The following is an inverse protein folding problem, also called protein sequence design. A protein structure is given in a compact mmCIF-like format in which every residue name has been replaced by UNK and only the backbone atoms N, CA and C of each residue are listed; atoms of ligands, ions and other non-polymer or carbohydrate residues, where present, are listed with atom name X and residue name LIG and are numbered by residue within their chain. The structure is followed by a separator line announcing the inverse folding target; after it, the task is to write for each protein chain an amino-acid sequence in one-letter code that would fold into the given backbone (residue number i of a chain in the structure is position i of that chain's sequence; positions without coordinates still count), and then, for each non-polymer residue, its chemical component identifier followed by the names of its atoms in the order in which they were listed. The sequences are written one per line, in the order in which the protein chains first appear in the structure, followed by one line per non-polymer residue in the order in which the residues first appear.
data_IF_659398316664
#
_entry.id   IF_659398316664
#
_cell.length_a   1.000
_cell.length_b   1.000
_cell.length_c   1.000
_cell.angle_alpha   90.00
_cell.angle_beta   90.00
_cell.angle_gamma   90.00
#
_symmetry.space_group_name_H-M   'P 1'
#
loop_
_entity.id
_entity.type
_entity.pdbx_description
1 polymer ?
#
# COMPACT_ATOMS: atom_id res chain seq x y z
N UNK A 1 -8.53 45.15 21.51
CA UNK A 1 -8.74 43.35 21.63
C UNK A 1 -8.51 43.30 20.01
N UNK A 2 -7.41 42.39 19.48
CA UNK A 2 -7.30 42.52 18.42
C UNK A 2 -7.75 41.44 17.85
N UNK A 3 -8.59 41.14 17.08
CA UNK A 3 -9.28 39.97 16.10
C UNK A 3 -8.41 39.13 15.29
N UNK A 4 -7.56 38.18 16.20
CA UNK A 4 -6.65 37.19 14.95
C UNK A 4 -7.59 36.40 13.97
N UNK A 5 -6.96 36.65 12.96
CA UNK A 5 -7.71 35.31 11.97
C UNK A 5 -7.40 34.98 11.87
N UNK A 6 -7.66 33.65 12.25
CA UNK A 6 -6.66 32.41 11.80
C UNK A 6 -6.79 31.75 10.39
N UNK A 7 -5.75 31.53 9.73
CA UNK A 7 -5.60 31.65 8.38
C UNK A 7 -6.32 30.45 7.70
N UNK A 8 -7.08 30.60 7.02
CA UNK A 8 -8.02 30.23 6.19
C UNK A 8 -6.49 30.18 4.87
N UNK A 9 -5.95 28.83 4.48
CA UNK A 9 -5.18 28.75 3.19
C UNK A 9 -4.17 27.35 3.50
N UNK A 10 -5.01 26.17 2.56
CA UNK A 10 -3.88 25.43 2.39
C UNK A 10 -4.42 24.11 1.49
N UNK A 11 -5.66 23.83 1.30
CA UNK A 11 -6.25 22.66 0.55
C UNK A 11 -6.15 23.02 -0.88
N UNK A 12 -4.66 22.56 -1.42
CA UNK A 12 -4.92 22.32 -2.85
C UNK A 12 -5.59 21.00 -2.73
N UNK A 13 -6.54 20.82 -3.57
CA UNK A 13 -7.93 19.68 -4.15
C UNK A 13 -8.86 19.11 -3.14
N UNK A 14 -9.67 18.28 -3.59
CA UNK A 14 -11.15 18.40 -2.58
C UNK A 14 -11.01 17.65 -1.64
N UNK A 15 -9.70 17.95 -0.91
CA UNK A 15 -9.19 17.38 0.09
C UNK A 15 -9.40 18.14 1.81
N UNK A 16 -9.73 18.42 2.72
CA UNK A 16 -9.44 19.31 3.67
C UNK A 16 -8.44 18.64 4.74
N UNK A 17 -7.35 19.09 5.36
CA UNK A 17 -6.62 18.70 5.65
C UNK A 17 -6.58 18.81 7.31
N UNK A 18 -5.74 17.70 7.92
CA UNK A 18 -5.69 17.78 9.27
C UNK A 18 -4.29 18.02 10.11
N UNK A 19 -4.39 17.65 10.92
CA UNK A 19 -2.84 17.74 12.03
C UNK A 19 -1.45 16.65 10.91
N UNK A 20 -0.04 16.81 10.93
CA UNK A 20 0.45 16.21 10.57
C UNK A 20 1.71 15.29 11.35
N UNK A 21 2.10 14.40 10.76
CA UNK A 21 2.39 13.63 11.53
C UNK A 21 4.05 13.47 11.42
N UNK A 22 4.58 13.65 13.04
CA UNK A 22 5.81 14.31 13.15
C UNK A 22 7.30 13.38 12.75
N UNK A 23 6.75 12.47 12.68
CA UNK A 23 7.15 10.85 12.65
C UNK A 23 7.78 10.76 10.68
N UNK A 24 7.34 10.90 10.49
CA UNK A 24 7.49 10.98 8.63
C UNK A 24 8.86 11.47 8.80
N UNK A 25 9.22 12.48 9.42
CA UNK A 25 10.46 13.36 9.14
C UNK A 25 10.19 14.05 7.83
N UNK A 26 11.54 14.95 7.22
CA UNK A 26 11.18 15.90 6.65
C UNK A 26 11.88 15.14 4.95
N UNK A 27 12.49 13.62 4.82
CA UNK A 27 13.07 13.03 3.84
C UNK A 27 12.17 12.73 2.83
N UNK A 28 11.17 12.29 3.52
CA UNK A 28 9.65 11.89 2.58
C UNK A 28 8.19 13.00 2.66
N UNK A 29 8.54 14.23 3.38
CA UNK A 29 7.84 15.08 3.18
C UNK A 29 6.79 15.02 4.27
N UNK A 30 5.50 15.17 4.16
CA UNK A 30 4.70 15.51 5.85
C UNK A 30 3.38 14.60 5.37
N UNK A 31 3.37 14.03 5.52
CA UNK A 31 1.76 13.05 6.10
C UNK A 31 0.93 14.12 6.85
N UNK A 32 -0.19 13.70 6.67
CA UNK A 32 -1.23 14.51 6.99
C UNK A 32 -2.51 13.48 7.32
N UNK A 33 -3.43 13.70 8.22
CA UNK A 33 -4.64 12.99 7.91
C UNK A 33 -5.50 14.03 7.16
N UNK A 34 -6.46 13.73 6.32
CA UNK A 34 -7.30 14.77 5.78
C UNK A 34 -8.69 13.95 5.60
N UNK A 35 -9.65 14.62 4.90
CA UNK A 35 -10.91 14.32 4.59
C UNK A 35 -10.56 14.40 3.05
N UNK A 36 -11.95 13.50 2.25
CA UNK A 36 -12.45 13.93 1.52
C UNK A 36 -13.62 14.99 1.57
N UNK A 37 -14.10 16.02 1.03
CA UNK A 37 -14.98 17.32 1.15
C UNK A 37 -16.40 16.43 1.07
N UNK A 38 -16.21 15.78 -0.26
CA UNK A 38 -17.86 15.32 -0.98
C UNK A 38 -18.15 13.97 0.02
N UNK A 39 -17.27 13.29 0.04
CA UNK A 39 -17.30 11.93 1.11
C UNK A 39 -17.65 11.90 2.13
N UNK A 40 -16.51 12.81 3.22
CA UNK A 40 -16.24 12.69 4.53
C UNK A 40 -15.03 11.55 4.85
N UNK A 41 -15.31 10.78 4.01
CA UNK A 41 -14.00 9.63 3.87
C UNK A 41 -13.08 10.21 4.53
N UNK A 42 -12.06 9.40 5.69
CA UNK A 42 -10.78 9.61 6.30
C UNK A 42 -9.65 9.50 4.93
N UNK A 43 -9.40 10.17 4.46
CA UNK A 43 -7.66 10.28 3.63
C UNK A 43 -6.37 10.57 4.06
N UNK A 44 -5.64 10.47 3.65
CA UNK A 44 -3.89 10.30 3.97
C UNK A 44 -3.46 11.10 2.98
N UNK A 45 -3.03 12.49 3.07
CA UNK A 45 -1.93 13.37 2.18
C UNK A 45 -0.88 13.26 2.43
N UNK A 46 -0.37 12.92 1.45
CA UNK A 46 1.11 13.00 1.70
C UNK A 46 1.50 14.16 0.86
N UNK A 47 2.48 15.08 1.38
CA UNK A 47 3.34 16.04 0.78
C UNK A 47 5.02 15.93 0.74
N UNK A 48 4.98 15.51 -0.43
CA UNK A 48 6.82 15.27 -0.61
C UNK A 48 7.19 16.73 -0.51
N UNK A 49 8.49 16.78 -0.21
CA UNK A 49 9.44 18.31 0.35
C UNK A 49 10.18 18.26 -1.05
N UNK A 50 11.24 18.89 -1.02
CA UNK A 50 11.98 19.11 -2.16
C UNK A 50 13.25 18.30 -2.43
N UNK A 51 13.19 17.42 -0.90
CA UNK A 51 14.21 16.56 -0.73
C UNK A 51 13.75 14.71 -1.55
N UNK A 52 12.84 15.07 -1.99
CA UNK A 52 12.27 13.75 -2.96
C UNK A 52 12.83 14.51 -3.85
N UNK A 53 13.67 13.16 -5.09
CA UNK A 53 14.57 14.01 -6.16
C UNK A 53 13.42 13.83 -7.03
N UNK A 54 12.61 12.87 -7.73
CA UNK A 54 11.65 12.86 -8.54
C UNK A 54 10.28 13.39 -8.42
N UNK A 55 9.55 14.05 -9.07
CA UNK A 55 7.85 14.75 -8.77
C UNK A 55 7.02 13.88 -10.00
N UNK A 56 5.98 13.94 -9.84
CA UNK A 56 4.96 13.15 -10.82
C UNK A 56 4.56 14.12 -12.13
N UNK A 57 4.76 13.90 -13.41
CA UNK A 57 4.77 14.75 -14.44
C UNK A 57 3.39 15.21 -14.37
N UNK A 58 2.62 14.17 -14.05
CA UNK A 58 0.70 15.03 -14.08
C UNK A 58 0.05 14.34 -12.90
N UNK A 59 -1.63 14.57 -13.10
CA UNK A 59 -2.14 13.79 -11.97
C UNK A 59 -2.20 11.99 -12.34
N UNK A 60 -1.89 11.76 -11.44
CA UNK A 60 -2.78 10.35 -10.81
C UNK A 60 -3.91 9.78 -10.50
N UNK A 61 -4.69 9.16 -10.74
CA UNK A 61 -5.90 8.55 -9.98
C UNK A 61 -5.25 7.26 -10.07
N UNK A 62 -5.13 6.62 -8.89
CA UNK A 62 -4.84 4.96 -8.54
C UNK A 62 -5.68 4.82 -7.59
N UNK A 63 -6.51 3.41 -7.34
CA UNK A 63 -6.15 2.62 -6.28
C UNK A 63 -6.06 1.25 -6.46
N UNK A 64 -6.03 0.99 -5.21
CA UNK A 64 -5.73 -0.31 -4.57
C UNK A 64 -6.80 -1.36 -4.04
N UNK A 65 -7.27 -2.16 -4.41
CA UNK A 65 -8.13 -3.41 -4.21
C UNK A 65 -7.72 -4.38 -3.78
N UNK A 66 -7.45 -4.94 -2.26
CA UNK A 66 -6.88 -5.80 -1.37
C UNK A 66 -7.83 -6.66 -1.46
N UNK A 67 -8.39 -7.96 -1.50
CA UNK A 67 -8.77 -9.26 -1.77
C UNK A 67 -8.35 -10.37 -0.70
N UNK A 68 -8.72 -11.14 0.34
CA UNK A 68 -8.21 -11.82 1.14
C UNK A 68 -8.39 -13.18 0.61
N UNK A 69 -9.24 -13.66 -0.38
CA UNK A 69 -9.60 -14.54 -0.85
C UNK A 69 -10.25 -14.80 -2.46
N UNK A 70 -9.85 -15.19 -3.10
CA UNK A 70 -8.06 -15.41 -3.36
C UNK A 70 -7.39 -14.26 -3.06
N UNK A 71 -5.96 -14.34 -2.22
CA UNK A 71 -5.33 -13.31 -2.11
C UNK A 71 -5.36 -12.68 -3.64
N UNK A 72 -5.37 -11.66 -3.23
CA UNK A 72 -4.94 -10.48 -4.63
C UNK A 72 -4.77 -8.50 -4.27
N UNK A 73 -4.10 -8.36 -5.18
CA UNK A 73 -4.16 -7.26 -4.99
C UNK A 73 -3.96 -6.44 -6.31
N UNK A 74 -5.19 -5.93 -6.85
CA UNK A 74 -5.47 -5.03 -7.81
C UNK A 74 -5.21 -3.42 -7.69
N UNK A 75 -4.04 -3.04 -8.63
CA UNK A 75 -3.72 -1.67 -9.03
C UNK A 75 -4.72 -1.55 -9.88
N UNK A 76 -5.67 -0.66 -10.01
CA UNK A 76 -6.46 0.05 -11.26
C UNK A 76 -5.51 1.62 -10.96
N UNK A 77 -5.54 2.03 -12.21
CA UNK A 77 -5.14 3.34 -12.78
C UNK A 77 -6.21 4.08 -13.41
N UNK A 78 -7.21 4.97 -12.85
CA UNK A 78 -8.45 5.78 -13.22
C UNK A 78 -8.08 6.99 -14.44
N UNK A 79 -6.47 7.14 -13.85
CA UNK A 79 -6.14 8.75 -14.63
C UNK A 79 -5.04 8.56 -14.74
N UNK A 80 -3.71 8.88 -15.77
CA UNK A 80 -2.55 9.08 -15.62
C UNK A 80 -2.13 10.05 -16.67
N UNK A 81 -0.38 10.52 -16.65
CA UNK A 81 -0.19 11.12 -17.78
C UNK A 81 -0.29 10.43 -19.02
N UNK A 82 -0.13 11.43 -20.29
CA UNK A 82 -0.35 11.19 -21.24
C UNK A 82 0.87 9.55 -21.55
N UNK A 83 2.06 10.41 -21.42
CA UNK A 83 3.11 9.20 -21.15
C UNK A 83 3.41 7.86 -20.86
N UNK A 84 2.37 7.53 -19.74
CA UNK A 84 2.23 6.85 -19.07
C UNK A 84 3.83 6.14 -18.22
N UNK A 85 4.60 7.07 -17.14
CA UNK A 85 5.42 6.44 -16.92
C UNK A 85 5.44 5.61 -15.42
N UNK A 86 5.70 4.29 -15.90
CA UNK A 86 5.40 3.20 -15.03
C UNK A 86 6.31 3.32 -13.67
N UNK A 87 7.27 3.73 -14.25
CA UNK A 87 8.33 4.41 -13.08
C UNK A 87 7.78 4.93 -12.10
N UNK A 88 7.11 5.99 -12.80
CA UNK A 88 6.73 7.16 -11.65
C UNK A 88 5.60 6.59 -10.82
N UNK A 89 4.69 5.49 -11.33
CA UNK A 89 3.49 5.02 -10.34
C UNK A 89 4.43 4.26 -9.73
N UNK A 90 5.32 3.49 -10.04
CA UNK A 90 5.96 2.31 -8.88
C UNK A 90 6.92 3.59 -7.56
N UNK A 91 7.18 4.79 -8.00
CA UNK A 91 7.67 5.24 -7.11
C UNK A 91 6.68 6.04 -6.13
N UNK A 92 5.63 6.13 -7.25
CA UNK A 92 4.45 6.83 -5.94
C UNK A 92 3.97 5.77 -4.71
N UNK A 93 4.53 4.88 -4.71
CA UNK A 93 4.01 3.05 -4.09
C UNK A 93 5.06 3.48 -3.05
N UNK A 94 6.23 3.28 -3.63
CA UNK A 94 7.48 3.39 -2.82
C UNK A 94 7.01 4.13 -2.01
N UNK A 95 7.13 5.29 -1.83
CA UNK A 95 6.79 6.79 -1.63
C UNK A 95 6.04 7.06 -0.54
N UNK A 96 4.64 6.77 -1.11
CA UNK A 96 3.52 6.43 0.26
C UNK A 96 3.78 5.10 1.03
N UNK A 97 4.62 4.09 0.83
CA UNK A 97 4.69 3.09 1.69
C UNK A 97 5.59 3.23 2.74
N UNK A 98 6.97 4.24 2.16
CA UNK A 98 8.00 4.90 3.40
C UNK A 98 7.30 5.40 3.88
N UNK A 99 6.21 6.17 3.79
CA UNK A 99 5.77 7.62 4.62
C UNK A 99 4.61 6.82 5.86
N UNK A 100 3.87 6.30 5.44
CA UNK A 100 2.80 4.64 5.93
C UNK A 100 3.61 4.26 7.29
N UNK A 101 5.05 3.23 6.55
CA UNK A 101 5.87 2.47 7.41
C UNK A 101 6.26 3.93 8.79
N UNK A 102 6.61 4.71 8.93
CA UNK A 102 7.21 5.67 9.93
C UNK A 102 6.36 5.74 10.46
N UNK A 103 4.49 5.69 10.57
CA UNK A 103 3.56 5.76 11.45
C UNK A 103 3.02 4.88 11.77
N UNK A 104 3.31 3.69 11.43
CA UNK A 104 2.37 1.99 10.97
C UNK A 104 2.01 2.11 12.61
N UNK A 105 2.45 1.97 13.88
CA UNK A 105 2.15 2.24 15.24
C UNK A 105 1.52 2.92 15.69
N UNK A 106 1.50 4.15 14.95
CA UNK A 106 0.53 4.96 15.83
C UNK A 106 -1.12 5.16 16.23
N UNK A 107 -1.62 5.50 17.05
CA UNK A 107 -2.74 5.19 17.58
C UNK A 107 -3.28 6.13 16.65
N UNK A 108 -3.28 6.95 16.53
CA UNK A 108 -3.97 8.04 15.77
C UNK A 108 -3.92 7.92 14.01
N UNK A 109 -3.27 7.27 13.85
CA UNK A 109 -3.36 6.61 12.37
C UNK A 109 -4.50 5.95 12.22
N UNK A 110 -4.57 5.09 13.35
CA UNK A 110 -5.25 3.37 13.15
C UNK A 110 -6.99 4.16 13.43
N UNK A 111 -7.10 4.98 14.31
CA UNK A 111 -8.05 6.18 15.02
C UNK A 111 -8.75 6.55 13.89
N UNK A 112 -8.08 7.72 12.80
CA UNK A 112 -8.36 8.19 11.53
C UNK A 112 -9.05 7.27 10.68
N UNK A 113 -8.42 6.35 10.14
CA UNK A 113 -8.52 5.19 9.31
C UNK A 113 -10.03 4.88 9.93
N UNK A 114 -9.99 4.25 10.77
CA UNK A 114 -11.33 3.93 11.56
C UNK A 114 -12.68 4.65 11.06
N UNK A 115 -11.80 5.55 11.69
CA UNK A 115 -13.32 7.15 11.61
C UNK A 115 -14.03 6.63 10.54
N UNK A 116 -13.18 6.52 8.91
CA UNK A 116 -13.72 7.10 7.86
C UNK A 116 -14.90 5.12 6.96
N UNK A 117 -14.39 4.32 8.58
CA UNK A 117 -15.53 2.74 8.18
C UNK A 117 -16.56 3.17 8.98
N UNK A 118 -16.86 4.02 9.71
CA UNK A 118 -18.40 4.07 10.31
C UNK A 118 -19.28 4.66 8.60
N UNK A 119 -20.89 4.12 8.98
CA UNK A 119 -21.35 4.26 8.65
C UNK A 119 -21.69 6.18 8.65
N UNK A 120 -21.99 6.78 7.93
CA UNK A 120 -22.54 8.10 7.60
C UNK A 120 -23.75 8.02 8.88
N UNK A 121 -23.39 8.57 9.94
CA UNK A 121 -24.47 8.66 10.94
C UNK A 121 -25.53 9.38 10.45
N UNK A 122 -26.45 9.36 10.06
CA UNK A 122 -27.24 10.40 9.46
C UNK A 122 -27.51 11.32 10.62
N UNK A 123 -27.27 12.44 10.05
CA UNK A 123 -27.06 13.93 11.47
C UNK A 123 -28.47 14.03 11.87
N UNK A 124 -28.82 13.32 12.67
CA UNK A 124 -29.89 13.60 13.36
C UNK A 124 -29.92 14.64 14.33
N UNK A 125 -30.44 15.90 13.57
CA UNK A 125 -30.56 17.01 14.11
C UNK A 125 -31.89 16.31 15.10
N UNK A 126 -31.75 16.25 16.69
CA UNK A 126 -32.59 16.65 17.64
C UNK A 126 -32.72 17.58 17.82
N UNK A 127 -33.18 18.37 17.10
CA UNK A 127 -34.29 19.07 17.31
C UNK A 127 -36.09 18.55 17.14
N UNK A 128 -36.18 18.31 18.98
CA UNK A 128 -37.58 17.69 19.77
C UNK A 128 -38.15 19.12 19.26
N UNK A 129 -39.27 19.15 18.12
CA UNK A 129 -40.47 19.74 17.50
C UNK A 129 -41.44 18.94 17.65
N UNK A 130 -42.96 18.73 17.92
CA UNK A 130 -43.90 18.42 17.86
C UNK A 130 -44.27 18.77 16.73
N UNK A 131 -44.74 18.18 15.58
CA UNK A 131 -45.36 18.60 14.23
C UNK A 131 -46.13 17.04 13.90
N UNK A 132 -47.15 16.68 14.29
CA UNK A 132 -47.84 15.79 13.43
C UNK A 132 -49.08 16.13 12.48
N UNK A 133 -48.68 15.57 11.39
CA UNK A 133 -48.82 15.43 10.34
C UNK A 133 -49.05 14.57 9.35
N UNK A 134 -50.16 14.18 9.13
CA UNK A 134 -51.04 12.78 8.21
C UNK A 134 -49.95 12.13 7.29
N UNK A 135 -50.14 10.73 7.85
CA UNK A 135 -49.91 9.60 6.45
C UNK A 135 -50.90 10.04 5.89
N UNK A 136 -50.80 10.51 4.63
CA UNK A 136 -51.20 9.84 3.07
C UNK A 136 -50.66 10.27 2.04
N UNK A 137 -49.78 9.26 1.35
CA UNK A 137 -49.21 9.67 0.51
C UNK A 137 -48.34 8.86 0.38
N UNK A 138 -47.90 7.11 0.49
CA UNK A 138 -47.22 6.03 -0.16
C UNK A 138 -47.98 4.74 -0.38
N UNK A 139 -48.55 4.99 -1.91
CA UNK A 139 -49.02 4.03 -2.85
C UNK A 139 -49.11 4.30 -4.35
N UNK A 140 -48.37 4.86 -4.91
CA UNK A 140 -48.08 4.99 -6.12
C UNK A 140 -46.84 4.74 -7.16
N UNK A 141 -45.60 4.42 -6.30
CA UNK A 141 -44.12 3.91 -6.75
C UNK A 141 -43.84 2.70 -7.25
N UNK A 142 -44.62 1.71 -6.00
CA UNK A 142 -43.95 0.50 -6.24
C UNK A 142 -44.47 -0.84 -7.83
N UNK A 143 -45.46 0.06 -8.10
CA UNK A 143 -46.20 -0.87 -9.42
C UNK A 143 -45.36 -0.69 -10.79
N UNK A 144 -44.39 0.36 -11.21
CA UNK A 144 -43.87 0.53 -11.86
C UNK A 144 -42.85 -0.57 -12.44
N UNK A 145 -41.91 -1.29 -11.18
CA UNK A 145 -40.87 -1.42 -11.63
C UNK A 145 -40.72 -2.85 -11.58
N UNK A 146 -42.42 -3.67 -11.42
CA UNK A 146 -42.13 -4.96 -11.79
C UNK A 146 -42.59 -5.44 -12.68
N UNK A 147 -43.14 -4.44 -13.81
CA UNK A 147 -43.65 -4.66 -15.36
C UNK A 147 -42.29 -4.76 -15.85
N UNK A 148 -41.06 -4.81 -15.71
CA UNK A 148 -40.08 -4.78 -16.72
C UNK A 148 -38.93 -5.33 -16.48
N UNK A 149 -39.31 -6.81 -15.30
CA UNK A 149 -38.80 -7.59 -14.95
C UNK A 149 -38.68 -9.02 -15.87
N UNK A 150 -39.78 -9.00 -16.35
CA UNK A 150 -40.40 -10.13 -17.32
C UNK A 150 -40.21 -10.82 -18.89
N UNK A 151 -39.24 -9.99 -18.96
CA UNK A 151 -38.70 -10.24 -21.16
C UNK A 151 -37.32 -10.31 -20.86
N UNK A 152 -36.46 -11.39 -20.72
CA UNK A 152 -35.37 -12.07 -21.31
C UNK A 152 -35.17 -13.27 -20.43
N UNK A 153 -35.52 -14.03 -21.72
CA UNK A 153 -35.20 -15.62 -21.75
C UNK A 153 -36.37 -16.69 -22.60
N UNK A 154 -35.49 -17.16 -23.87
CA UNK A 154 -34.54 -17.94 -23.60
C UNK A 154 -33.75 -18.62 -24.36
N UNK A 155 -32.69 -19.08 -24.07
CA UNK A 155 -31.41 -20.16 -25.53
C UNK A 155 -32.55 -20.66 -25.82
N UNK A 156 -31.62 -21.79 -27.00
CA UNK A 156 -31.52 -23.22 -26.95
C UNK A 156 -29.94 -23.68 -27.68
N UNK A 157 -29.35 -24.81 -26.98
CA UNK A 157 -28.52 -25.37 -27.45
C UNK A 157 -27.92 -25.51 -28.66
N UNK A 158 -26.74 -26.31 -28.87
CA UNK A 158 -25.87 -26.98 -27.95
C UNK A 158 -25.53 -28.25 -29.15
N UNK A 159 -24.20 -28.33 -29.42
CA UNK A 159 -23.58 -30.13 -29.59
C UNK A 159 -21.78 -29.78 -29.53
N UNK A 160 -21.41 -31.03 -28.37
CA UNK A 160 -20.25 -31.11 -28.62
C UNK A 160 -20.19 -32.29 -29.91
N UNK A 161 -18.21 -32.79 -30.47
CA UNK A 161 -17.81 -33.56 -29.49
C UNK A 161 -16.29 -32.74 -29.87
N UNK A 162 -15.14 -33.30 -29.10
CA UNK A 162 -14.46 -35.00 -28.64
C UNK A 162 -13.23 -34.59 -28.06
N UNK A 163 -12.80 -35.28 -26.95
CA UNK A 163 -11.60 -35.84 -26.57
C UNK A 163 -10.50 -36.26 -27.69
N UNK A 164 -9.07 -35.68 -27.88
CA UNK A 164 -7.81 -36.41 -27.86
C UNK A 164 -6.74 -35.93 -27.14
N UNK A 165 -6.81 -37.24 -26.05
CA UNK A 165 -5.39 -36.81 -25.37
C UNK A 165 -4.56 -37.08 -26.07
N UNK A 166 -3.39 -36.10 -25.69
CA UNK A 166 -2.06 -36.84 -26.45
C UNK A 166 -0.94 -35.94 -25.34
N UNK A 167 -0.95 -36.56 -24.30
CA UNK A 167 0.32 -36.56 -23.35
C UNK A 167 2.15 -35.93 -24.29
N UNK A 168 1.88 -34.83 -23.16
CA UNK A 168 3.71 -34.16 -23.69
C UNK A 168 4.08 -33.95 -22.64
N UNK A 169 5.15 -34.51 -22.59
CA UNK A 169 5.67 -34.11 -21.24
C UNK A 169 6.74 -33.16 -20.92
N UNK A 170 5.92 -31.85 -20.58
CA UNK A 170 6.39 -30.58 -20.67
C UNK A 170 7.81 -30.27 -19.81
N UNK A 171 9.18 -29.21 -20.54
CA UNK A 171 10.02 -29.29 -19.31
C UNK A 171 10.10 -28.21 -18.68
N UNK A 172 10.31 -28.29 -17.21
CA UNK A 172 10.29 -27.84 -16.22
C UNK A 172 10.19 -26.39 -16.67
N UNK A 173 10.24 -25.00 -16.20
CA UNK A 173 10.19 -24.05 -16.11
C UNK A 173 11.60 -23.58 -16.84
N UNK A 174 12.06 -22.97 -18.12
CA UNK A 174 13.03 -22.16 -18.47
C UNK A 174 12.88 -21.09 -17.95
N UNK A 175 14.35 -20.39 -17.85
CA UNK A 175 14.14 -19.08 -17.22
C UNK A 175 14.69 -18.10 -18.03
N UNK A 176 13.80 -17.11 -18.86
CA UNK A 176 14.25 -16.20 -19.91
C UNK A 176 15.12 -15.61 -19.10
N UNK A 177 16.74 -15.07 -19.40
CA UNK A 177 17.40 -14.12 -18.99
C UNK A 177 17.19 -12.97 -19.50
N UNK A 178 16.36 -13.32 -20.74
CA UNK A 178 16.38 -11.48 -21.31
C UNK A 178 15.43 -10.32 -20.97
N UNK A 179 14.26 -10.95 -20.05
CA UNK A 179 14.05 -9.89 -18.91
C UNK A 179 14.42 -10.11 -17.37
N UNK A 180 15.51 -10.30 -17.67
CA UNK A 180 16.23 -9.95 -16.15
C UNK A 180 16.35 -8.26 -16.34
N UNK A 181 15.45 -7.23 -16.08
CA UNK A 181 16.01 -5.59 -15.49
C UNK A 181 16.98 -5.65 -14.75
N UNK A 182 17.46 -3.98 -14.64
CA UNK A 182 19.08 -4.27 -14.72
C UNK A 182 18.75 -4.36 -13.50
N UNK A 183 19.51 -5.35 -12.52
CA UNK A 183 19.90 -4.95 -10.85
C UNK A 183 20.27 -3.94 -10.73
N UNK A 184 19.49 -4.03 -9.59
CA UNK A 184 19.97 -2.25 -8.70
C UNK A 184 21.57 -2.55 -8.35
N UNK A 185 22.85 -1.92 -7.98
CA UNK A 185 23.63 -1.88 -7.84
C UNK A 185 23.70 -2.40 -6.51
N UNK A 186 24.87 -4.01 -6.15
CA UNK A 186 24.77 -4.22 -4.90
C UNK A 186 25.61 -2.85 -3.78
N UNK A 187 25.14 -3.09 -2.82
CA UNK A 187 25.71 -1.59 -1.96
C UNK A 187 27.26 -2.18 -1.22
N UNK A 188 28.15 -1.19 -0.93
CA UNK A 188 29.25 -1.72 -0.33
C UNK A 188 29.29 -2.27 1.26
N UNK A 189 29.84 -3.19 1.44
CA UNK A 189 30.03 -3.63 3.08
C UNK A 189 29.80 -2.33 3.87
N UNK A 190 29.14 -2.24 5.24
CA UNK A 190 29.14 -1.37 5.73
C UNK A 190 29.72 -1.62 6.83
N UNK A 191 30.60 -0.42 7.40
CA UNK A 191 31.39 -0.35 8.65
C UNK A 191 31.13 -0.50 9.94
N UNK A 192 29.93 -0.71 9.89
CA UNK A 192 28.87 -0.97 11.27
C UNK A 192 27.81 -1.83 10.75
N UNK A 193 27.43 -3.09 11.76
CA UNK A 193 26.41 -3.34 11.74
C UNK A 193 24.68 -2.94 11.12
N UNK A 194 23.98 -3.18 10.47
CA UNK A 194 22.74 -2.74 10.58
C UNK A 194 21.84 -2.54 12.14
N UNK A 195 20.76 -1.99 12.60
CA UNK A 195 20.19 -1.83 14.30
C UNK A 195 19.56 -3.29 14.18
N UNK A 196 18.77 -3.83 13.13
CA UNK A 196 18.26 -4.92 13.05
C UNK A 196 19.00 -6.34 12.77
N UNK A 197 20.38 -5.80 12.05
CA UNK A 197 21.20 -7.35 11.95
C UNK A 197 21.85 -7.85 13.44
N UNK A 198 22.28 -9.06 13.32
CA UNK A 198 22.68 -9.66 14.47
C UNK A 198 24.11 -9.58 14.50
N UNK A 199 24.47 -9.04 15.96
CA UNK A 199 25.99 -8.38 15.66
C UNK A 199 26.71 -10.03 15.90
N UNK A 200 28.00 -9.25 16.17
CA UNK A 200 28.66 -10.85 16.92
C UNK A 200 28.84 -10.83 18.26
N UNK A 201 29.01 -12.19 18.81
CA UNK A 201 30.16 -13.06 18.46
C UNK A 201 28.33 -14.36 17.53
N UNK A 202 28.77 -14.45 16.03
CA UNK A 202 27.95 -15.10 15.20
C UNK A 202 27.71 -16.55 15.50
N UNK A 203 26.90 -17.05 16.41
CA UNK A 203 26.81 -18.75 16.92
C UNK A 203 26.10 -19.14 16.03
N UNK A 204 26.45 -20.37 15.28
CA UNK A 204 25.29 -21.54 15.19
C UNK A 204 25.07 -22.30 13.38
N UNK A 205 26.30 -21.40 12.61
CA UNK A 205 26.47 -22.16 11.50
C UNK A 205 27.80 -21.80 10.57
N UNK A 206 28.33 -22.99 9.84
CA UNK A 206 29.42 -22.88 9.30
C UNK A 206 29.59 -21.76 8.01
N UNK A 207 28.49 -21.15 7.67
CA UNK A 207 28.17 -20.17 6.57
C UNK A 207 28.59 -19.08 6.85
N UNK A 208 28.01 -18.52 8.06
CA UNK A 208 27.90 -17.51 8.78
C UNK A 208 29.25 -16.88 9.14
N UNK A 209 29.57 -15.67 8.76
CA UNK A 209 31.44 -15.26 9.15
C UNK A 209 31.12 -13.59 9.68
N UNK A 210 31.63 -13.60 10.64
CA UNK A 210 32.03 -11.71 10.97
C UNK A 210 32.40 -11.14 10.51
N UNK A 211 31.92 -10.01 9.70
CA UNK A 211 32.54 -8.88 8.93
C UNK A 211 31.75 -7.47 9.65
N UNK A 212 32.70 -6.55 9.92
CA UNK A 212 32.51 -5.67 10.87
C UNK A 212 32.05 -5.18 12.00
N UNK A 213 31.95 -6.29 12.78
CA UNK A 213 30.93 -7.19 13.90
C UNK A 213 29.47 -7.26 14.05
N UNK A 214 29.16 -7.28 12.63
CA UNK A 214 27.85 -8.25 11.67
C UNK A 214 28.17 -9.44 11.56
N UNK A 215 26.97 -10.29 11.65
CA UNK A 215 26.66 -11.32 11.05
C UNK A 215 26.17 -11.37 9.53
N UNK A 216 27.15 -12.53 9.02
CA UNK A 216 26.76 -12.31 7.50
C UNK A 216 26.50 -13.70 6.86
N UNK A 217 26.22 -13.76 5.84
CA UNK A 217 26.10 -15.28 4.95
C UNK A 217 26.39 -14.64 3.28
N UNK A 218 27.47 -15.94 3.20
CA UNK A 218 28.44 -16.22 1.96
C UNK A 218 27.48 -16.38 1.10
N UNK A 219 26.81 -16.01 -0.32
CA UNK A 219 26.27 -16.35 -0.86
C UNK A 219 27.39 -16.71 -2.14
N UNK A 220 26.63 -18.20 -3.16
CA UNK A 220 27.49 -18.78 -3.95
C UNK A 220 27.74 -17.78 -5.52
N UNK A 221 26.81 -16.51 -5.04
CA UNK A 221 26.94 -15.48 -6.58
C UNK A 221 28.74 -14.86 -6.20
N UNK A 222 28.95 -14.72 -7.68
CA UNK A 222 30.03 -13.60 -7.52
C UNK A 222 29.69 -12.56 -8.36
N UNK A 223 29.80 -11.15 -7.98
CA UNK A 223 29.38 -9.71 -8.52
C UNK A 223 29.59 -9.83 -9.90
N UNK A 224 28.42 -9.34 -10.85
CA UNK A 224 27.49 -7.95 -10.03
C UNK A 224 26.54 -9.19 -8.75
N UNK A 225 26.33 -8.92 -8.04
CA UNK A 225 25.50 -9.29 -7.09
C UNK A 225 23.85 -9.14 -7.69
N UNK A 226 22.83 -9.87 -7.55
CA UNK A 226 21.90 -10.07 -8.08
C UNK A 226 20.37 -8.73 -7.09
N UNK A 227 21.05 -8.98 -5.97
CA UNK A 227 19.77 -8.46 -5.06
C UNK A 227 20.17 -7.08 -4.27
N UNK A 228 19.45 -6.03 -4.45
CA UNK A 228 19.36 -4.96 -3.47
C UNK A 228 20.08 -5.11 -2.04
N UNK A 229 19.61 -6.65 -1.52
CA UNK A 229 20.18 -6.64 0.21
C UNK A 229 21.13 -7.40 0.49
N UNK A 230 21.98 -7.04 -1.24
CA UNK A 230 23.46 -7.77 -0.39
C UNK A 230 24.68 -7.07 -0.84
N UNK A 231 25.15 -7.35 0.38
CA UNK A 231 26.41 -6.36 -0.08
C UNK A 231 27.47 -6.78 -0.50
N UNK A 232 28.23 -6.43 -1.33
CA UNK A 232 29.51 -6.62 -2.44
C UNK A 232 30.88 -6.56 -1.41
N UNK A 233 31.47 -7.34 -0.98
CA UNK A 233 32.85 -7.47 -0.12
C UNK A 233 33.67 -8.48 -0.75
N UNK A 234 35.18 -8.02 -1.51
CA UNK A 234 36.40 -8.83 -1.55
C UNK A 234 35.70 -9.64 -2.71
N UNK A 235 34.75 -8.88 -3.57
CA UNK A 235 35.09 -10.16 -4.57
C UNK A 235 33.53 -11.53 -4.45
N UNK A 236 33.32 -11.15 -3.31
CA UNK A 236 31.78 -12.03 -3.10
C UNK A 236 30.72 -10.98 -2.23
N UNK A 237 29.24 -11.76 -2.61
CA UNK A 237 28.19 -11.33 -2.15
C UNK A 237 27.72 -11.66 -0.71
N UNK A 238 26.95 -11.05 0.28
CA UNK A 238 26.97 -11.20 1.75
C UNK A 238 25.28 -10.78 2.13
N UNK A 239 24.82 -11.55 2.47
CA UNK A 239 22.84 -11.09 3.18
C UNK A 239 23.42 -11.01 4.73
N UNK A 240 22.82 -10.08 5.49
CA UNK A 240 23.24 -9.67 6.93
C UNK A 240 21.76 -10.48 7.43
N UNK A 241 22.60 -11.21 8.52
CA UNK A 241 21.58 -11.96 9.29
C UNK A 241 20.51 -11.32 10.44
N UNK A 242 19.65 -11.55 10.28
CA UNK A 242 18.68 -10.88 11.49
C UNK A 242 18.59 -11.02 12.58
N UNK A 243 18.73 -10.20 13.63
CA UNK A 243 18.02 -10.66 15.15
C UNK A 243 16.95 -11.71 15.04
N UNK A 244 16.99 -12.48 16.46
CA UNK A 244 15.90 -13.34 16.61
C UNK A 244 14.67 -12.64 16.70
N UNK A 245 13.73 -12.60 16.29
CA UNK A 245 12.14 -12.10 16.76
C UNK A 245 11.86 -12.13 18.05
N UNK A 246 11.82 -11.99 19.18
CA UNK A 246 11.28 -11.98 20.53
C UNK A 246 9.57 -12.78 20.62
N UNK A 247 9.45 -13.78 20.67
CA UNK A 247 8.08 -14.23 20.96
C UNK A 247 7.72 -13.11 21.84
N UNK A 248 6.07 -12.74 21.48
CA UNK A 248 5.38 -11.89 22.76
C UNK A 248 5.56 -13.37 24.05
N UNK A 249 5.57 -12.88 25.14
CA UNK A 249 5.34 -13.69 26.09
C UNK A 249 4.30 -13.46 27.14
N UNK A 250 3.41 -14.17 26.72
CA UNK A 250 2.17 -14.23 27.85
C UNK A 250 2.42 -13.96 29.07
N UNK A 251 1.76 -13.14 29.44
CA UNK A 251 1.61 -13.31 30.93
C UNK A 251 0.75 -13.64 31.86
N UNK A 252 0.93 -14.98 32.26
CA UNK A 252 0.12 -15.98 33.07
C UNK A 252 -0.66 -14.98 34.43
N UNK A 253 -1.86 -15.57 34.82
CA UNK A 253 -2.83 -14.79 35.86
C UNK A 253 -2.20 -15.09 37.30
#
# INVERSE_FOLDING_TARGET
MANETSGKGGGRGPFERGGAYDEVGPELGRLHDAWDVETGKAVLQLLPTERVEWRPEGPWRVSLLCEPEPVAVTVRVEEAPASMPVAELADLLVLTSAAVTRVQDSERLRAHLASGQLPSRPTGDQRTGHAVASWRGLMLGLGVWLLASLSTSPSPYGRAPTTETASREETPSLVDLAAAEPTAPAYPMPKVPFPSQMAAPCTGRKTIVEINGGCWVETAQKPPCDDTNEAEYQGKCYVPVAKPRRLPQSVGP
#
